data_IF_925726618485
#
_entry.id   IF_925726618485
#
_cell.length_a   1.000
_cell.length_b   1.000
_cell.length_c   1.000
_cell.angle_alpha   90.00
_cell.angle_beta   90.00
_cell.angle_gamma   90.00
#
_symmetry.space_group_name_H-M   'P 1'
#
loop_
_entity.id
_entity.type
_entity.pdbx_description
1 polymer ?
#
# COMPACT_ATOMS: atom_id res chain seq x y z
N UNK A 1 -0.66 19.97 1.30
CA UNK A 1 -1.38 18.81 0.39
C UNK A 1 -2.01 17.74 0.89
N UNK A 2 -2.53 16.81 0.22
CA UNK A 2 -3.10 15.68 0.56
C UNK A 2 -1.75 14.73 0.03
N UNK A 3 -0.82 13.93 1.38
CA UNK A 3 -0.27 12.65 0.71
C UNK A 3 -0.54 11.60 -0.72
N UNK A 4 0.67 12.12 -1.59
CA UNK A 4 0.97 11.13 -2.51
C UNK A 4 1.05 9.69 -2.19
N UNK A 5 0.34 8.62 -2.96
CA UNK A 5 0.31 7.19 -3.41
C UNK A 5 0.71 6.39 -4.08
N UNK A 6 1.43 5.44 -4.30
CA UNK A 6 1.85 4.67 -5.47
C UNK A 6 1.18 3.30 -4.76
N UNK A 7 0.42 2.69 -4.83
CA UNK A 7 0.40 1.49 -4.73
C UNK A 7 0.97 0.41 -5.87
N UNK A 8 1.62 -0.45 -5.88
CA UNK A 8 2.79 -0.95 -6.75
C UNK A 8 2.29 -2.11 -6.68
N UNK A 9 2.20 -3.23 -7.90
CA UNK A 9 1.72 -4.69 -8.14
C UNK A 9 3.19 -4.94 -9.01
N UNK A 10 3.88 -5.93 -8.65
CA UNK A 10 5.44 -6.09 -9.60
C UNK A 10 5.28 -7.89 -9.66
N UNK A 11 4.69 -8.00 -10.64
CA UNK A 11 4.71 -9.35 -11.00
C UNK A 11 6.28 -10.40 -11.13
N UNK A 12 6.91 -11.00 -10.76
CA UNK A 12 8.14 -11.40 -10.22
C UNK A 12 8.06 -12.98 -11.36
N UNK A 13 9.17 -13.22 -11.88
CA UNK A 13 9.30 -14.44 -13.03
C UNK A 13 9.58 -15.71 -11.75
N UNK A 14 9.14 -16.71 -11.88
CA UNK A 14 9.03 -17.87 -11.12
C UNK A 14 10.78 -18.04 -10.24
N UNK A 15 10.44 -18.23 -9.03
CA UNK A 15 11.34 -17.96 -7.89
C UNK A 15 12.42 -16.89 -7.61
N UNK A 16 12.03 -15.35 -8.49
CA UNK A 16 12.44 -14.51 -8.16
C UNK A 16 12.07 -13.83 -6.78
N UNK A 17 11.91 -13.95 -6.19
CA UNK A 17 11.05 -13.12 -5.12
C UNK A 17 12.29 -13.48 -4.06
N UNK A 18 12.94 -14.55 -3.64
CA UNK A 18 14.42 -13.73 -2.65
C UNK A 18 15.07 -13.13 -3.26
N UNK A 19 15.79 -12.50 -4.67
CA UNK A 19 16.21 -11.97 -5.34
C UNK A 19 15.64 -10.41 -5.14
N UNK A 20 14.36 -10.43 -5.06
CA UNK A 20 13.56 -8.94 -5.07
C UNK A 20 13.46 -8.58 -4.09
N UNK A 21 13.47 -9.80 -3.08
CA UNK A 21 13.91 -8.87 -1.70
C UNK A 21 15.28 -8.41 -1.16
N UNK A 22 16.37 -9.12 -2.02
CA UNK A 22 17.45 -8.49 -1.77
C UNK A 22 17.49 -6.96 -2.39
N UNK A 23 17.03 -6.75 -3.61
CA UNK A 23 17.15 -5.86 -4.22
C UNK A 23 16.11 -4.29 -3.55
N UNK A 24 14.93 -4.78 -2.87
CA UNK A 24 13.92 -4.01 -2.42
C UNK A 24 14.65 -3.48 -0.81
N UNK A 25 15.35 -4.42 -0.12
CA UNK A 25 15.58 -3.73 1.24
C UNK A 25 16.88 -3.03 0.73
N UNK A 26 17.76 -2.65 0.07
CA UNK A 26 18.08 -1.14 0.43
C UNK A 26 17.58 -0.03 -0.36
N UNK A 27 16.65 -0.21 -1.05
CA UNK A 27 15.62 0.69 -1.69
C UNK A 27 14.78 1.48 -0.80
N UNK A 28 14.12 0.38 0.41
CA UNK A 28 13.74 0.83 1.85
C UNK A 28 14.65 1.59 2.44
N UNK A 29 15.70 1.41 2.20
CA UNK A 29 16.58 2.14 3.18
C UNK A 29 17.32 3.80 2.98
N UNK A 30 17.07 3.96 1.53
CA UNK A 30 17.33 5.12 0.75
C UNK A 30 16.53 6.08 0.73
N UNK A 31 15.36 5.05 0.34
CA UNK A 31 13.72 5.96 1.06
C UNK A 31 13.14 6.39 1.94
N UNK A 32 14.01 5.86 3.03
CA UNK A 32 13.53 6.65 4.19
C UNK A 32 14.29 8.13 4.49
N UNK A 33 15.53 8.17 3.52
CA UNK A 33 16.04 9.40 4.07
C UNK A 33 16.19 10.11 2.48
N UNK A 34 14.99 10.06 1.83
CA UNK A 34 14.86 10.74 0.38
C UNK A 34 14.03 12.25 1.04
N UNK A 35 14.03 13.26 0.17
CA UNK A 35 13.12 14.25 0.26
C UNK A 35 11.92 13.79 -0.50
N UNK A 36 10.54 14.58 0.56
CA UNK A 36 9.12 13.76 0.16
C UNK A 36 9.14 12.26 0.81
N UNK A 37 9.93 11.30 1.10
CA UNK A 37 9.28 10.45 1.17
C UNK A 37 9.04 10.12 2.42
N UNK A 38 7.46 9.36 2.30
CA UNK A 38 6.54 9.02 4.07
C UNK A 38 6.76 8.16 4.08
N UNK A 39 6.82 6.89 2.75
CA UNK A 39 6.90 5.66 3.16
C UNK A 39 6.97 4.83 1.97
N UNK A 40 7.50 3.58 2.10
CA UNK A 40 8.20 2.55 1.48
C UNK A 40 8.16 1.36 2.01
N UNK A 41 6.51 0.58 1.80
CA UNK A 41 6.70 -0.68 2.39
C UNK A 41 6.07 -2.01 1.54
N UNK A 42 7.13 -2.83 1.66
CA UNK A 42 6.98 -3.52 0.93
C UNK A 42 6.80 -4.81 1.53
N UNK A 43 6.05 -6.23 0.57
CA UNK A 43 5.45 -7.47 1.09
C UNK A 43 5.47 -8.52 0.09
N UNK A 44 5.19 -9.63 -0.06
CA UNK A 44 5.19 -10.93 -0.75
C UNK A 44 4.01 -11.36 -1.01
N UNK A 45 2.87 -11.61 -2.03
CA UNK A 45 1.99 -12.12 -2.69
C UNK A 45 1.56 -13.33 -1.63
N UNK A 46 0.24 -13.33 -0.96
CA UNK A 46 -0.22 -14.41 -0.09
C UNK A 46 -1.31 -15.03 -0.64
N UNK A 47 -1.98 -14.39 -1.77
CA UNK A 47 -3.05 -15.16 -2.67
C UNK A 47 -3.04 -16.07 -3.80
N UNK A 48 -1.04 -16.50 -3.52
CA UNK A 48 -1.25 -17.52 -4.84
C UNK A 48 -0.43 -17.31 -5.75
N UNK A 49 0.18 -16.29 -5.96
CA UNK A 49 1.36 -15.49 -6.65
C UNK A 49 2.75 -15.44 -6.12
N UNK A 50 3.27 -16.38 -5.52
CA UNK A 50 4.39 -15.79 -4.59
C UNK A 50 5.56 -15.14 -5.09
N UNK A 51 5.75 -15.41 -6.42
CA UNK A 51 6.78 -14.22 -6.74
C UNK A 51 6.26 -12.94 -7.10
N UNK A 52 4.96 -12.67 -7.08
CA UNK A 52 4.61 -10.99 -7.03
C UNK A 52 4.46 -9.96 -6.02
N UNK A 53 5.07 -8.85 -5.82
CA UNK A 53 5.29 -8.28 -4.77
C UNK A 53 4.06 -7.11 -4.90
N UNK A 54 3.86 -6.53 -3.44
CA UNK A 54 2.93 -5.52 -3.51
C UNK A 54 3.69 -4.62 -2.74
N UNK A 55 3.99 -3.27 -2.89
CA UNK A 55 4.56 -2.29 -2.15
C UNK A 55 3.46 -0.70 -2.08
N UNK A 56 3.42 -0.16 -0.81
CA UNK A 56 2.94 0.75 -0.67
C UNK A 56 3.82 1.96 -0.71
N UNK A 57 3.81 3.10 -1.17
CA UNK A 57 5.10 4.08 -1.77
C UNK A 57 4.35 5.31 -1.32
N UNK A 58 4.61 6.33 -0.65
CA UNK A 58 3.79 7.62 0.30
C UNK A 58 5.03 8.38 -0.19
N UNK A 59 4.23 9.85 -0.34
CA UNK A 59 5.30 11.02 -0.75
C UNK A 59 4.29 12.02 -0.98
N UNK A 60 4.90 13.23 0.38
CA UNK A 60 4.71 14.33 0.19
C UNK A 60 4.70 15.31 -0.61
N UNK A 61 5.23 14.98 -1.53
CA UNK A 61 4.64 15.55 -2.73
C UNK A 61 5.09 14.76 -4.31
N UNK A 62 3.88 14.72 -5.36
CA UNK A 62 4.70 13.47 -6.84
C UNK A 62 5.78 13.56 -6.90
N UNK A 63 6.76 14.29 -7.15
CA UNK A 63 7.60 14.56 -7.42
C UNK A 63 9.14 13.79 -6.75
N UNK A 64 8.34 13.19 -5.22
CA UNK A 64 9.62 12.23 -5.00
C UNK A 64 9.45 10.74 -5.91
N UNK A 65 8.09 10.42 -6.09
CA UNK A 65 8.18 9.72 -7.02
C UNK A 65 8.51 9.51 -8.64
N UNK A 66 8.00 10.64 -8.74
CA UNK A 66 8.75 10.62 -10.35
C UNK A 66 9.65 11.22 -10.75
N UNK A 67 10.55 12.12 -9.73
CA UNK A 67 11.75 12.06 -9.91
C UNK A 67 12.98 11.97 -8.91
N UNK A 68 12.51 12.01 -7.91
CA UNK A 68 13.75 11.67 -6.89
C UNK A 68 14.19 10.76 -6.84
N UNK A 69 13.22 9.51 -6.40
CA UNK A 69 13.43 8.33 -6.16
C UNK A 69 14.01 7.62 -6.94
N UNK A 70 13.99 7.91 -8.48
CA UNK A 70 14.37 7.19 -9.65
C UNK A 70 15.52 8.34 -9.76
N UNK A 71 16.23 9.09 -9.31
CA UNK A 71 16.78 9.69 -9.53
C UNK A 71 18.34 9.21 -8.51
N UNK A 72 18.03 8.43 -7.41
CA UNK A 72 19.31 8.03 -6.99
C UNK A 72 19.64 6.59 -7.13
N UNK A 73 21.48 6.84 -6.57
CA UNK A 73 22.28 6.12 -7.30
C UNK A 73 22.00 4.73 -7.29
N UNK A 74 21.28 4.86 -5.83
CA UNK A 74 20.83 3.28 -5.42
C UNK A 74 19.39 2.77 -6.02
N UNK A 75 18.56 3.13 -6.19
CA UNK A 75 17.31 2.92 -7.31
C UNK A 75 17.93 2.34 -8.84
N UNK A 76 18.68 3.22 -9.24
CA UNK A 76 19.64 3.23 -10.52
C UNK A 76 19.96 1.97 -10.70
N UNK A 77 21.43 1.75 -9.27
CA UNK A 77 21.88 0.19 -9.51
C UNK A 77 21.29 -0.91 -9.14
N UNK A 78 19.93 -0.84 -8.49
CA UNK A 78 19.08 -2.37 -7.96
C UNK A 78 18.17 -2.50 -9.34
N UNK A 79 18.07 -1.54 -10.22
CA UNK A 79 16.76 -1.36 -10.89
C UNK A 79 17.59 -2.16 -12.25
N UNK A 80 18.63 -1.65 -12.16
CA UNK A 80 20.10 -2.77 -13.25
C UNK A 80 19.65 -3.65 -12.76
N UNK A 81 20.33 -4.49 -11.74
CA UNK A 81 20.41 -5.82 -10.93
C UNK A 81 18.62 -6.55 -11.55
N UNK A 82 17.67 -5.99 -11.15
CA UNK A 82 16.63 -6.40 -11.54
C UNK A 82 16.46 -6.58 -13.10
N UNK A 83 17.15 -5.76 -14.16
CA UNK A 83 16.94 -6.24 -15.00
C UNK A 83 18.43 -7.72 -15.29
N UNK A 84 19.31 -7.08 -15.14
CA UNK A 84 20.62 -8.30 -15.45
C UNK A 84 19.89 -9.86 -14.58
N UNK A 85 19.42 -9.65 -13.87
CA UNK A 85 18.98 -10.65 -12.65
C UNK A 85 17.68 -11.81 -13.83
N UNK A 86 16.98 -10.84 -14.71
CA UNK A 86 15.42 -10.91 -15.20
C UNK A 86 14.60 -10.99 -13.90
N UNK A 87 14.49 -10.45 -13.13
CA UNK A 87 13.40 -11.05 -12.07
C UNK A 87 12.31 -10.36 -12.50
N UNK A 88 11.72 -9.96 -13.52
CA UNK A 88 10.29 -9.09 -13.96
C UNK A 88 9.62 -10.98 -15.53
N UNK A 89 8.43 -10.95 -14.99
CA UNK A 89 7.88 -12.47 -15.37
C UNK A 89 8.11 -12.08 -16.77
N UNK A 90 7.58 -11.00 -17.91
CA UNK A 90 7.06 -10.91 -19.30
C UNK A 90 8.27 -9.98 -19.57
N UNK A 91 8.72 -9.13 -19.15
CA UNK A 91 9.62 -7.81 -19.98
C UNK A 91 10.35 -7.24 -19.25
N UNK A 92 11.79 -7.46 -19.39
CA UNK A 92 12.95 -6.19 -18.13
C UNK A 92 12.40 -4.55 -18.69
N UNK A 93 12.70 -4.12 -17.72
CA UNK A 93 12.87 -2.26 -17.62
C UNK A 93 11.65 -1.48 -16.86
N UNK A 94 12.26 -0.67 -16.47
CA UNK A 94 11.01 -0.02 -15.93
C UNK A 94 9.59 0.51 -16.61
N UNK A 95 9.23 -0.10 -18.05
CA UNK A 95 8.02 0.04 -18.40
C UNK A 95 7.09 -0.91 -18.83
N UNK A 96 8.27 -2.16 -18.32
CA UNK A 96 7.34 -3.35 -17.91
C UNK A 96 6.27 -3.27 -17.89
N UNK A 97 5.34 -4.36 -18.40
CA UNK A 97 3.94 -4.45 -18.21
C UNK A 97 4.02 -5.04 -16.68
N UNK A 98 4.31 -6.06 -16.21
CA UNK A 98 4.82 -6.78 -15.04
C UNK A 98 4.63 -5.66 -13.87
N UNK A 99 4.99 -4.66 -14.03
CA UNK A 99 4.76 -3.29 -12.98
C UNK A 99 3.34 -2.61 -12.89
N UNK A 100 2.49 -2.92 -12.15
CA UNK A 100 1.19 -2.03 -12.01
C UNK A 100 0.99 -1.28 -10.97
N UNK A 101 0.80 -0.18 -11.72
CA UNK A 101 1.00 1.25 -10.28
C UNK A 101 -0.32 1.68 -10.71
N UNK A 102 -0.68 1.86 -9.09
CA UNK A 102 -1.53 3.38 -9.04
C UNK A 102 -1.46 4.21 -8.21
N UNK A 103 -2.43 5.39 -8.62
CA UNK A 103 -1.41 6.52 -8.28
C UNK A 103 -3.12 6.96 -7.35
N UNK A 104 -2.82 7.52 -6.06
CA UNK A 104 -3.76 8.04 -5.21
C UNK A 104 -3.72 8.81 -4.25
N UNK A 105 -4.59 10.20 -3.80
CA UNK A 105 -4.72 10.86 -2.74
C UNK A 105 -5.20 10.07 -1.06
N UNK A 106 -4.27 10.51 -0.31
CA UNK A 106 -5.32 10.00 0.72
C UNK A 106 -6.58 10.73 0.78
N UNK A 107 -7.29 9.71 1.00
CA UNK A 107 -8.84 10.62 1.18
C UNK A 107 -9.02 10.84 2.85
N UNK A 108 -9.15 9.85 3.44
CA UNK A 108 -9.59 9.44 4.72
C UNK A 108 -8.50 8.33 5.55
N UNK A 109 -8.78 8.82 6.78
CA UNK A 109 -8.28 7.45 7.43
C UNK A 109 -6.73 7.11 8.48
N UNK A 110 -6.19 7.01 8.66
CA UNK A 110 -4.67 6.39 9.23
C UNK A 110 -3.73 5.52 8.67
N UNK A 111 -2.65 5.94 8.22
CA UNK A 111 -1.59 4.75 8.15
C UNK A 111 -0.40 4.72 9.27
N UNK A 112 -0.76 5.03 10.48
CA UNK A 112 -0.52 4.78 12.04
C UNK A 112 -0.96 5.44 12.96
N UNK A 113 -0.98 4.80 13.95
CA UNK A 113 -1.54 5.07 15.59
C UNK A 113 -0.86 5.55 16.39
N UNK A 114 -1.01 6.67 16.99
CA UNK A 114 0.17 7.05 17.76
C UNK A 114 0.21 6.13 18.82
N UNK A 115 -0.64 5.87 19.63
CA UNK A 115 -0.77 4.99 20.95
C UNK A 115 -0.58 3.19 20.11
N UNK A 116 -0.61 3.36 19.39
CA UNK A 116 0.15 1.36 18.61
C UNK A 116 1.88 1.93 18.90
N UNK A 117 2.15 0.78 19.89
CA UNK A 117 3.54 0.53 20.09
C UNK A 117 4.27 -0.16 19.21
N UNK A 118 3.87 -0.96 17.58
CA UNK A 118 4.30 -1.54 16.55
C UNK A 118 3.74 -0.77 15.50
N UNK A 119 3.84 0.26 15.65
CA UNK A 119 3.59 1.10 14.45
C UNK A 119 4.53 1.15 13.13
N UNK A 120 5.54 1.42 13.48
CA UNK A 120 6.68 0.79 12.89
C UNK A 120 6.86 -0.16 12.31
N UNK A 121 6.00 -1.77 12.71
CA UNK A 121 6.56 -2.86 12.25
C UNK A 121 6.94 -3.15 10.93
N UNK A 122 7.44 -4.10 10.93
CA UNK A 122 7.87 -4.36 9.20
C UNK A 122 7.66 -5.45 8.72
N UNK A 123 7.02 -6.22 9.41
CA UNK A 123 6.46 -7.57 9.34
C UNK A 123 4.57 -7.81 9.05
N UNK A 124 4.05 -6.76 9.23
CA UNK A 124 2.55 -6.41 9.01
C UNK A 124 1.83 -7.26 8.41
N UNK A 125 0.92 -7.83 8.23
CA UNK A 125 -0.40 -8.28 7.51
C UNK A 125 -0.84 -7.39 6.45
N UNK A 126 -0.93 -7.65 5.02
CA UNK A 126 -1.20 -6.01 4.69
C UNK A 126 -2.81 -6.62 3.49
N UNK A 127 -3.52 -5.64 3.74
CA UNK A 127 -4.93 -6.22 2.81
C UNK A 127 -5.12 -5.12 2.14
N UNK A 128 -5.18 -4.56 0.81
CA UNK A 128 -5.33 -4.03 -0.35
C UNK A 128 -6.98 -4.36 -0.90
N UNK A 129 -7.97 -3.56 -0.85
CA UNK A 129 -9.10 -3.65 -1.50
C UNK A 129 -9.70 -2.81 -2.30
N UNK A 130 -9.52 -3.24 -3.79
CA UNK A 130 -10.09 -2.11 -4.45
C UNK A 130 -11.93 -2.29 -4.80
N UNK A 131 -12.47 -0.58 -5.06
CA UNK A 131 -13.43 -1.18 -4.98
C UNK A 131 -13.97 -0.17 -6.43
N UNK A 132 -14.55 -0.56 -7.36
CA UNK A 132 -15.48 0.38 -8.29
C UNK A 132 -16.95 1.00 -7.97
N UNK A 133 -17.40 1.78 -8.16
CA UNK A 133 -18.47 2.35 -7.98
C UNK A 133 -18.62 2.71 -9.21
N UNK A 134 -19.72 2.58 -9.59
CA UNK A 134 -20.63 3.19 -10.39
C UNK A 134 -20.48 4.45 -11.40
N UNK A 135 -20.73 4.31 -12.48
CA UNK A 135 -20.19 6.14 -12.86
C UNK A 135 -21.23 7.09 -12.30
N UNK A 136 -20.13 8.02 -11.62
CA UNK A 136 -20.59 9.35 -10.88
C UNK A 136 -20.91 8.75 -9.85
N UNK A 137 -20.45 8.07 -8.90
CA UNK A 137 -20.90 7.26 -7.11
C UNK A 137 -19.52 7.37 -6.99
N UNK A 138 -18.59 7.04 -7.14
CA UNK A 138 -17.59 7.63 -6.20
C UNK A 138 -17.38 8.65 -5.20
N UNK A 139 -18.04 9.59 -5.21
CA UNK A 139 -18.11 10.22 -3.88
C UNK A 139 -18.76 9.95 -2.49
N UNK A 140 -19.85 8.50 -2.95
CA UNK A 140 -20.81 7.91 -1.96
C UNK A 140 -20.08 7.07 -1.35
N UNK A 141 -19.26 6.12 -2.31
CA UNK A 141 -18.33 4.84 -1.96
C UNK A 141 -17.12 5.49 -0.65
N UNK A 142 -16.39 6.81 -1.02
CA UNK A 142 -15.38 7.28 -0.36
C UNK A 142 -16.55 7.86 0.83
N UNK A 143 -17.26 8.61 1.16
CA UNK A 143 -18.15 8.95 2.05
C UNK A 143 -18.55 7.29 2.96
N UNK A 144 -18.93 6.31 2.12
CA UNK A 144 -18.88 5.11 3.01
C UNK A 144 -17.55 4.44 3.39
N UNK A 145 -16.61 4.41 3.02
CA UNK A 145 -15.93 3.82 3.37
C UNK A 145 -15.13 4.80 4.86
N UNK A 146 -15.26 6.35 4.61
CA UNK A 146 -14.47 7.02 5.35
C UNK A 146 -15.41 6.46 6.95
N UNK A 147 -16.79 6.28 6.89
CA UNK A 147 -17.61 6.20 7.64
C UNK A 147 -17.08 4.92 8.73
N UNK A 148 -17.26 4.09 7.80
CA UNK A 148 -16.15 2.66 8.09
C UNK A 148 -14.78 2.81 9.17
N UNK A 149 -14.01 3.44 8.48
CA UNK A 149 -12.54 4.05 9.48
C UNK A 149 -13.13 4.41 10.81
N UNK A 150 -14.16 5.59 10.28
CA UNK A 150 -14.38 5.87 12.02
C UNK A 150 -14.94 5.11 12.96
N UNK A 151 -15.61 3.95 12.30
CA UNK A 151 -16.39 2.76 13.14
C UNK A 151 -14.80 1.78 13.69
N UNK A 152 -14.05 1.35 12.76
CA UNK A 152 -13.14 0.56 12.98
C UNK A 152 -12.17 1.25 14.18
N UNK A 153 -11.92 3.08 14.49
CA UNK A 153 -10.89 3.70 14.86
C UNK A 153 -11.91 3.68 16.44
N UNK A 154 -13.17 3.62 16.55
CA UNK A 154 -13.79 4.01 17.96
C UNK A 154 -13.70 2.69 18.23
N UNK A 155 -13.80 1.06 17.92
CA UNK A 155 -13.88 -0.61 18.07
C UNK A 155 -12.16 -0.95 18.90
N UNK A 156 -11.08 0.06 18.81
CA UNK A 156 -10.25 -0.69 19.22
C UNK A 156 -9.21 0.69 20.33
N UNK A 157 -8.80 0.24 21.45
CA UNK A 157 -7.55 0.86 22.01
C UNK A 157 -6.46 0.79 22.27
N UNK A 158 -5.57 1.06 22.84
CA UNK A 158 -4.15 0.68 23.09
C UNK A 158 -4.61 0.14 24.83
N UNK A 159 -4.41 -1.19 25.31
CA UNK A 159 -3.31 -1.97 24.36
C UNK A 159 -3.84 -3.00 23.63
N UNK A 160 -5.17 -2.69 22.84
CA UNK A 160 -5.59 -3.88 22.10
C UNK A 160 -5.85 -3.27 20.16
N UNK A 161 -4.97 -2.91 20.04
CA UNK A 161 -4.76 -2.17 19.04
C UNK A 161 -4.05 -3.75 18.04
N UNK A 162 -4.77 -4.11 17.09
CA UNK A 162 -4.48 -5.05 16.18
C UNK A 162 -4.70 -4.39 14.64
N UNK A 163 -4.94 -3.29 14.27
CA UNK A 163 -5.36 -2.46 13.12
C UNK A 163 -4.53 -1.56 13.10
N UNK A 164 -3.27 -1.73 12.20
CA UNK A 164 -2.04 -0.69 12.73
C UNK A 164 -2.58 0.59 11.61
N UNK A 165 -2.97 0.18 10.45
CA UNK A 165 -3.54 0.81 9.17
C UNK A 165 -4.75 0.53 8.91
N UNK A 166 -5.82 1.54 8.62
CA UNK A 166 -6.98 1.66 7.85
C UNK A 166 -7.23 3.20 7.35
N UNK A 167 -7.01 3.15 5.73
CA UNK A 167 -6.82 4.07 5.42
C UNK A 167 -7.58 4.07 3.32
N UNK A 168 -8.63 4.99 3.55
CA UNK A 168 -9.53 5.33 2.18
C UNK A 168 -8.11 5.94 1.23
N UNK A 169 -7.45 5.38 0.08
CA UNK A 169 -7.17 6.40 -1.13
C UNK A 169 -8.08 6.42 -2.16
N UNK A 170 -7.87 7.32 -2.53
CA UNK A 170 -8.62 7.93 -3.50
C UNK A 170 -8.13 7.98 -5.14
N UNK A 171 -8.07 6.65 -5.88
CA UNK A 171 -7.38 6.85 -7.42
C UNK A 171 -7.52 8.21 -8.09
N UNK A 172 -6.44 8.69 -8.43
CA UNK A 172 -6.06 9.78 -9.87
C UNK A 172 -6.98 9.36 -10.64
N UNK A 173 -6.35 8.53 -11.48
CA UNK A 173 -6.92 8.29 -12.95
C UNK A 173 -7.90 7.42 -13.07
N UNK A 174 -8.15 6.80 -12.39
CA UNK A 174 -9.63 5.98 -12.56
C UNK A 174 -10.80 6.58 -11.63
N UNK A 175 -11.12 7.32 -12.55
CA UNK A 175 -12.47 8.21 -11.34
C UNK A 175 -13.71 7.35 -10.78
N UNK A 176 -13.56 6.44 -11.08
CA UNK A 176 -14.81 5.46 -10.28
C UNK A 176 -14.14 4.55 -9.24
N UNK A 177 -12.52 4.61 -8.70
CA UNK A 177 -12.17 3.62 -8.20
C UNK A 177 -11.62 4.35 -7.00
N UNK A 178 -11.97 3.30 -5.61
CA UNK A 178 -11.47 4.10 -4.55
C UNK A 178 -10.56 2.58 -3.82
N UNK A 179 -9.58 2.98 -3.21
CA UNK A 179 -8.87 1.54 -2.15
C UNK A 179 -9.08 1.50 -0.71
N UNK A 180 -9.03 0.36 0.14
CA UNK A 180 -9.12 0.73 1.33
C UNK A 180 -8.15 -0.32 1.54
N UNK A 181 -6.49 0.61 2.11
CA UNK A 181 -5.79 -0.05 2.54
C UNK A 181 -5.58 0.09 3.77
N UNK A 182 -5.07 -2.00 4.43
CA UNK A 182 -5.26 -2.21 5.65
C UNK A 182 -4.08 -2.78 6.10
N UNK A 183 -3.17 -2.55 7.42
CA UNK A 183 -2.12 -3.15 7.75
C UNK A 183 -2.95 -3.68 9.63
N UNK A 184 -2.31 -5.05 9.24
CA UNK A 184 -2.93 -5.59 10.82
C UNK A 184 -1.37 -6.46 11.18
N UNK A 185 -1.48 -6.49 12.39
CA UNK A 185 0.02 -7.40 13.34
C UNK A 185 0.15 -8.12 12.37
N UNK A 186 -0.67 -9.46 12.16
CA UNK A 186 -0.72 -10.85 11.53
C UNK A 186 -1.80 -11.06 10.64
N UNK A 187 -2.19 -11.91 9.89
CA UNK A 187 -3.08 -12.85 9.02
C UNK A 187 -3.91 -13.03 10.19
N UNK A 188 -4.25 -13.75 11.20
CA UNK A 188 -4.87 -14.04 12.19
C UNK A 188 -5.71 -12.72 12.76
N UNK A 189 -5.01 -11.41 12.83
CA UNK A 189 -5.85 -10.17 13.11
C UNK A 189 -6.62 -9.50 12.11
N UNK A 190 -6.72 -10.37 10.90
CA UNK A 190 -6.72 -9.77 9.70
C UNK A 190 -8.06 -10.86 9.68
N UNK A 191 -8.16 -11.82 10.04
CA UNK A 191 -8.93 -12.80 9.84
C UNK A 191 -10.02 -12.67 10.66
N UNK A 192 -9.68 -12.36 12.25
CA UNK A 192 -11.14 -11.87 12.72
C UNK A 192 -11.65 -10.67 12.65
N UNK A 193 -10.83 -9.63 12.16
CA UNK A 193 -11.41 -8.26 11.27
C UNK A 193 -12.35 -8.67 10.16
N UNK A 194 -12.18 -9.43 9.55
CA UNK A 194 -13.39 -9.94 8.72
C UNK A 194 -14.33 -10.80 9.03
N UNK A 195 -14.10 -10.82 10.29
CA UNK A 195 -15.13 -12.09 10.62
C UNK A 195 -16.06 -10.97 11.68
N UNK A 196 -15.67 -9.86 12.02
CA UNK A 196 -16.12 -8.75 12.86
C UNK A 196 -17.62 -8.71 12.35
N UNK A 197 -18.44 -8.19 13.11
CA UNK A 197 -19.70 -7.12 13.04
C UNK A 197 -19.48 -5.70 12.11
N UNK A 198 -17.78 -5.08 12.95
CA UNK A 198 -18.00 -3.68 12.01
C UNK A 198 -17.32 -3.86 10.43
N UNK A 199 -16.71 -5.09 10.26
CA UNK A 199 -16.20 -5.06 8.81
C UNK A 199 -17.19 -5.60 7.98
N UNK A 200 -18.27 -6.36 8.30
CA UNK A 200 -19.24 -6.99 7.64
C UNK A 200 -20.27 -6.38 6.84
N UNK A 201 -20.60 -4.88 8.37
CA UNK A 201 -21.39 -4.07 8.06
C UNK A 201 -21.09 -2.85 7.42
N UNK A 202 -19.49 -2.56 7.49
CA UNK A 202 -18.97 -1.90 6.58
C UNK A 202 -19.19 -2.47 4.76
N UNK A 203 -19.34 -3.74 4.46
CA UNK A 203 -19.46 -4.58 3.45
C UNK A 203 -20.52 -4.32 2.95
N UNK A 204 -21.51 -4.53 3.38
CA UNK A 204 -22.87 -4.65 3.55
C UNK A 204 -23.44 -2.99 3.31
N UNK A 205 -22.89 -1.70 3.73
CA UNK A 205 -23.17 -0.38 3.33
C UNK A 205 -22.22 -0.25 1.76
N UNK A 206 -21.64 -0.96 1.69
CA UNK A 206 -20.48 -0.18 0.47
C UNK A 206 -21.32 -1.23 -0.84
N UNK A 207 -22.26 -1.93 -0.80
CA UNK A 207 -22.64 -3.47 -1.77
C UNK A 207 -23.23 -2.27 -2.58
N UNK A 208 -24.67 -1.40 -2.23
CA UNK A 208 -25.48 -0.46 -3.56
C UNK A 208 -24.36 0.33 -3.71
N UNK A 209 -23.20 0.76 -3.30
CA UNK A 209 -22.47 1.97 -4.00
C UNK A 209 -21.22 1.59 -4.79
N UNK A 210 -20.95 -0.15 -4.53
CA UNK A 210 -20.06 -1.13 -5.51
C UNK A 210 -20.55 -1.70 -6.42
N UNK A 211 -19.72 -1.62 -7.86
CA UNK A 211 -19.95 -2.35 -9.04
C UNK A 211 -18.95 -3.45 -8.80
N UNK A 212 -18.03 -3.60 -8.85
CA UNK A 212 -16.83 -4.32 -8.76
C UNK A 212 -15.98 -4.34 -7.34
N UNK A 213 -15.15 -5.49 -6.82
CA UNK A 213 -14.06 -5.52 -5.54
C UNK A 213 -13.11 -6.58 -6.09
N UNK A 214 -11.83 -6.17 -6.06
CA UNK A 214 -11.05 -7.14 -5.79
C UNK A 214 -10.09 -7.03 -4.53
N UNK A 215 -9.65 -8.01 -4.00
CA UNK A 215 -8.95 -8.01 -2.93
C UNK A 215 -7.59 -8.63 -2.97
N UNK A 216 -6.52 -8.27 -2.24
CA UNK A 216 -5.06 -8.72 -2.61
C UNK A 216 -4.70 -8.30 -1.09
N UNK A 217 -3.79 -9.63 -1.05
CA UNK A 217 -3.06 -9.79 0.28
C UNK A 217 -1.44 -10.05 0.47
N UNK A 218 -0.81 -9.61 1.18
CA UNK A 218 0.55 -9.38 1.00
C UNK A 218 0.68 -9.51 2.60
N UNK A 219 2.38 -10.65 2.81
CA UNK A 219 3.09 -10.56 3.87
C UNK A 219 3.89 -9.51 3.82
N UNK A 220 4.03 -8.42 4.89
CA UNK A 220 5.57 -7.49 4.53
C UNK A 220 6.33 -8.29 5.08
N UNK A 221 7.90 -7.49 4.51
CA UNK A 221 8.92 -7.97 4.89
C UNK A 221 9.74 -6.64 5.06
N UNK A 222 9.64 -5.80 4.77
CA UNK A 222 10.52 -4.34 4.53
C UNK A 222 9.74 -3.35 4.64
N UNK A 223 10.38 -2.26 4.82
CA UNK A 223 10.22 -0.18 4.90
C UNK A 223 9.66 0.01 5.90
N UNK A 224 9.06 1.23 5.53
CA UNK A 224 9.10 2.33 6.66
C UNK A 224 7.04 2.82 5.81
N UNK A 225 6.64 3.56 7.31
CA UNK A 225 5.13 4.21 6.65
C UNK A 225 4.94 5.36 7.78
N UNK A 226 3.95 6.25 7.05
CA UNK A 226 3.85 7.37 7.89
C UNK A 226 4.66 8.39 8.70
N UNK A 227 6.08 7.84 8.01
CA UNK A 227 7.35 9.13 8.54
C UNK A 227 7.20 10.22 8.03
N UNK A 228 7.80 11.17 8.95
CA UNK A 228 7.97 12.56 8.68
C UNK A 228 9.05 12.25 7.49
N UNK A 229 8.86 13.25 6.28
CA UNK A 229 10.00 13.39 5.15
C UNK A 229 10.98 14.08 5.61
N UNK A 230 12.44 14.06 5.04
CA UNK A 230 13.51 14.40 5.68
C UNK A 230 13.57 16.08 5.19
N UNK A 231 13.29 17.06 5.16
CA UNK A 231 13.34 18.38 4.47
C UNK A 231 14.00 18.55 3.80
N UNK A 232 13.61 18.52 2.27
CA UNK A 232 14.29 18.83 0.80
C UNK A 232 14.72 20.02 0.91
N UNK A 233 15.70 20.47 0.14
CA UNK A 233 15.89 21.75 -0.20
C UNK A 233 14.85 22.76 -0.90
N UNK A 234 14.27 23.66 -0.38
CA UNK A 234 12.76 24.55 -1.13
C UNK A 234 13.71 24.60 -2.34
#
# INVERSE_FOLDING_TARGET
MPDFFVLARVVGSDGAFPKWKERLVPLCEVSATEPYSTSYYWGQDVDGEPDTLWGLEGYAHPVGFFIGHPASDVFKREMKKVDEDRLLRHVQGLGSPDYDLHYYDMHYGFLTRPDDKDKDCKDSFVAAIHFWAPEGRRKQLLGTLSAGVDRVRASESAPHITIQSFAVLKECLDVNMATLYIRTRSRKDWETLQSSTIFKELLSDIEPVNQKSEIHQSQAFNGHIDQNPPIGPV
#
